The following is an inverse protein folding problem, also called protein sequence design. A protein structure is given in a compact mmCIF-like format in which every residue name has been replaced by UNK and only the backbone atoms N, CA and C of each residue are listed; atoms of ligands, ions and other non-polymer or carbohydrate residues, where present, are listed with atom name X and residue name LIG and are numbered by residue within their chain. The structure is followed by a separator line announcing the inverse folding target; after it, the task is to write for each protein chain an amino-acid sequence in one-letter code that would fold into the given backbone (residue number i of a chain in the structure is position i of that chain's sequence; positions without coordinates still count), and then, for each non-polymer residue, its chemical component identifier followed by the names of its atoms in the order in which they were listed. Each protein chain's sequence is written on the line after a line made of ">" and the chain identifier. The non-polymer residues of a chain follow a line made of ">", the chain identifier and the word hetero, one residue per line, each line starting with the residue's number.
data_IF_381878240171
#
_entry.id   IF_381878240171
#
_cell.length_a   1.000
_cell.length_b   1.000
_cell.length_c   1.000
_cell.angle_alpha   90.00
_cell.angle_beta   90.00
_cell.angle_gamma   90.00
#
_symmetry.space_group_name_H-M   'P 1'
#
loop_
_entity.id
_entity.type
_entity.pdbx_description
1 polymer ?
#
# COMPACT_ATOMS: atom_id res chain seq x y z
N UNK A 1 5.40 -5.89 0.30
CA UNK A 1 7.18 -6.16 -0.12
C UNK A 1 7.81 -6.94 0.54
N UNK A 2 8.33 -6.41 1.81
CA UNK A 2 9.39 -7.30 2.71
C UNK A 2 9.15 -8.66 2.87
N UNK A 3 7.73 -8.90 3.25
CA UNK A 3 7.41 -10.54 3.78
C UNK A 3 6.87 -11.06 2.70
N UNK A 4 6.96 -10.62 1.40
CA UNK A 4 6.91 -11.66 0.30
C UNK A 4 8.58 -11.97 -0.19
N UNK A 5 9.41 -10.96 0.01
CA UNK A 5 10.60 -11.34 -0.48
C UNK A 5 10.94 -12.15 0.40
N UNK A 6 10.88 -12.20 2.25
CA UNK A 6 11.51 -12.55 2.84
C UNK A 6 11.15 -14.42 2.75
N UNK A 7 9.71 -14.93 2.61
CA UNK A 7 8.95 -16.05 2.33
C UNK A 7 9.48 -16.46 0.79
N UNK A 8 9.73 -15.82 -0.05
CA UNK A 8 10.54 -16.16 -1.57
C UNK A 8 12.17 -16.84 -1.51
N UNK A 9 12.21 -16.19 -0.99
CA UNK A 9 14.01 -15.95 -1.08
C UNK A 9 14.52 -16.54 -0.10
N UNK A 10 13.86 -16.72 1.40
CA UNK A 10 14.57 -17.11 2.81
C UNK A 10 13.76 -18.22 3.04
N UNK A 11 12.32 -18.62 2.72
CA UNK A 11 11.74 -19.67 2.99
C UNK A 11 12.06 -20.16 4.77
N UNK A 12 11.93 -19.31 5.03
CA UNK A 12 11.62 -19.54 7.08
C UNK A 12 11.10 -20.66 7.92
N UNK A 13 11.35 -21.33 8.32
CA UNK A 13 10.97 -22.18 8.95
C UNK A 13 10.18 -21.96 10.20
N UNK A 14 8.81 -22.40 10.55
CA UNK A 14 8.00 -22.06 11.74
C UNK A 14 6.93 -20.99 11.73
N UNK A 15 6.52 -20.45 9.94
CA UNK A 15 6.07 -19.82 10.17
C UNK A 15 4.42 -19.85 9.84
N UNK A 16 3.51 -19.23 10.77
CA UNK A 16 2.16 -20.55 10.74
C UNK A 16 1.69 -19.56 9.91
N UNK A 17 1.25 -18.09 9.59
CA UNK A 17 0.95 -17.97 8.44
C UNK A 17 1.48 -16.44 8.39
N UNK A 18 1.29 -15.71 7.32
CA UNK A 18 1.47 -14.46 6.89
C UNK A 18 -0.11 -13.27 6.96
N UNK A 19 0.29 -11.88 7.31
CA UNK A 19 -0.37 -11.05 6.86
C UNK A 19 0.19 -10.05 5.22
N UNK A 20 -0.67 -9.42 4.82
CA UNK A 20 -0.28 -8.38 3.55
C UNK A 20 -1.50 -7.92 3.63
N UNK A 21 -1.18 -6.40 4.78
CA UNK A 21 -1.85 -5.60 4.72
C UNK A 21 -1.44 -4.20 3.64
N UNK A 22 -2.51 -4.07 2.69
CA UNK A 22 -2.63 -2.91 1.40
C UNK A 22 -1.00 -2.88 1.00
N UNK A 23 -0.22 -3.81 1.06
CA UNK A 23 1.26 -4.22 0.19
C UNK A 23 1.06 -4.68 -1.28
N UNK A 24 2.12 -4.75 -1.95
CA UNK A 24 2.21 -5.04 -3.52
C UNK A 24 3.57 -6.29 -3.32
N UNK A 25 3.10 -6.93 -4.57
CA UNK A 25 4.10 -8.13 -4.92
C UNK A 25 4.98 -7.72 -6.10
N UNK A 26 4.79 -6.58 -6.99
CA UNK A 26 5.35 -5.55 -7.99
C UNK A 26 5.68 -3.86 -7.60
N UNK A 27 6.00 -3.05 -8.11
CA UNK A 27 6.61 -2.30 -8.14
C UNK A 27 5.92 -0.97 -9.49
N UNK A 28 6.48 -2.38 -10.68
CA UNK A 28 5.65 -1.80 -11.67
C UNK A 28 4.05 -2.06 -11.66
N UNK A 29 3.53 -2.93 -11.01
CA UNK A 29 2.05 -2.84 -11.09
C UNK A 29 1.39 -2.05 -10.05
N UNK A 30 2.25 -1.65 -9.26
CA UNK A 30 1.51 -0.82 -8.38
C UNK A 30 1.72 0.58 -8.89
N UNK A 31 2.97 1.32 -9.28
CA UNK A 31 2.75 2.57 -10.40
C UNK A 31 1.76 2.35 -11.42
N UNK A 32 1.75 1.32 -12.59
CA UNK A 32 0.40 1.52 -13.41
C UNK A 32 -0.85 1.62 -12.61
N UNK A 33 -0.93 1.30 -11.45
CA UNK A 33 -2.15 1.25 -10.50
C UNK A 33 -2.15 2.70 -9.97
N UNK A 34 -1.53 3.46 -9.78
CA UNK A 34 -1.55 4.25 -9.05
C UNK A 34 -1.32 5.69 -10.34
N UNK A 35 -0.77 5.39 -11.09
CA UNK A 35 -1.05 6.09 -13.20
C UNK A 35 -2.76 6.05 -12.63
N UNK A 36 -3.47 4.69 -13.26
CA UNK A 36 -4.64 4.73 -13.34
C UNK A 36 -5.60 5.44 -12.24
N UNK A 37 -5.53 5.69 -11.20
CA UNK A 37 -5.95 6.29 -10.28
C UNK A 37 -5.74 7.71 -10.28
N UNK A 38 -4.43 8.22 -10.97
CA UNK A 38 -4.26 9.77 -11.51
C UNK A 38 -5.63 10.41 -12.09
N UNK A 39 -5.86 9.01 -13.22
CA UNK A 39 -6.63 9.38 -14.58
C UNK A 39 -7.93 9.54 -14.30
N UNK A 40 -8.45 9.59 -12.63
CA UNK A 40 -9.32 10.13 -11.92
C UNK A 40 -9.74 11.16 -11.42
N UNK A 41 -8.38 11.97 -10.84
CA UNK A 41 -7.88 13.39 -10.56
C UNK A 41 -8.26 14.19 -11.73
N UNK A 42 -8.75 15.42 -11.27
CA UNK A 42 -9.22 16.44 -12.50
C UNK A 42 -8.42 16.96 -13.29
N UNK A 43 -8.21 17.33 -14.60
CA UNK A 43 -7.28 17.34 -15.77
C UNK A 43 -6.16 18.54 -14.78
N UNK A 44 -6.24 19.32 -14.28
CA UNK A 44 -5.57 20.26 -13.26
C UNK A 44 -4.45 19.58 -12.79
N UNK A 45 -4.48 18.70 -11.82
CA UNK A 45 -4.26 17.86 -11.00
C UNK A 45 -3.26 16.68 -11.80
N UNK A 46 -3.98 16.45 -12.84
CA UNK A 46 -3.36 15.05 -13.94
C UNK A 46 -2.41 16.19 -14.66
N UNK A 47 -2.45 17.32 -14.59
CA UNK A 47 -1.09 18.12 -15.66
C UNK A 47 -0.02 18.28 -14.91
N UNK A 48 -0.56 18.72 -13.27
CA UNK A 48 0.29 18.91 -12.25
C UNK A 48 1.40 18.18 -12.07
N UNK A 49 0.52 16.78 -11.89
CA UNK A 49 1.75 15.50 -11.68
C UNK A 49 2.48 15.41 -12.75
N UNK A 50 2.00 15.18 -13.96
CA UNK A 50 2.67 15.04 -15.06
C UNK A 50 4.03 15.98 -15.60
N UNK A 51 3.69 17.22 -15.01
CA UNK A 51 4.82 18.20 -15.53
C UNK A 51 5.73 17.81 -14.13
N UNK A 52 5.61 17.82 -12.84
CA UNK A 52 6.53 17.23 -11.35
C UNK A 52 7.13 15.87 -12.28
N UNK A 53 6.48 14.81 -12.63
CA UNK A 53 7.32 14.12 -13.11
C UNK A 53 7.98 14.05 -14.23
N UNK A 54 7.95 14.99 -15.61
CA UNK A 54 8.79 15.03 -16.36
C UNK A 54 9.92 15.84 -16.46
N UNK A 55 9.84 16.98 -15.56
CA UNK A 55 10.70 18.30 -14.65
C UNK A 55 11.76 16.93 -13.61
N UNK A 56 11.04 16.21 -12.54
CA UNK A 56 11.95 15.75 -11.48
C UNK A 56 11.45 16.87 -10.39
N UNK A 57 10.82 18.12 -11.08
CA UNK A 57 10.37 19.11 -9.86
C UNK A 57 9.15 18.73 -8.81
N UNK A 58 9.26 18.00 -7.70
CA UNK A 58 8.20 17.78 -6.70
C UNK A 58 8.25 18.70 -5.86
N UNK A 59 8.72 19.63 -5.78
CA UNK A 59 8.58 21.16 -4.99
C UNK A 59 7.69 22.26 -5.66
N UNK A 60 6.96 22.10 -6.77
CA UNK A 60 5.99 22.77 -7.73
C UNK A 60 4.97 23.01 -6.29
N UNK A 61 4.38 23.84 -5.63
CA UNK A 61 2.96 23.99 -5.32
C UNK A 61 1.76 23.14 -5.74
N UNK A 62 1.84 23.46 -7.02
CA UNK A 62 0.85 23.12 -7.86
C UNK A 62 0.83 21.18 -7.52
N UNK A 63 2.02 20.60 -8.08
CA UNK A 63 2.08 19.56 -7.86
C UNK A 63 1.77 19.41 -6.33
N UNK A 64 2.37 19.67 -4.95
CA UNK A 64 2.32 19.47 -3.65
C UNK A 64 0.80 19.45 -3.22
N UNK A 65 0.08 20.21 -3.48
CA UNK A 65 -1.66 20.44 -4.22
C UNK A 65 -2.66 19.25 -4.42
N UNK A 66 -2.04 18.60 -5.95
CA UNK A 66 -2.43 17.43 -6.32
C UNK A 66 -2.04 15.97 -5.62
N UNK A 67 -0.54 16.51 -5.31
CA UNK A 67 -0.52 15.11 -4.59
C UNK A 67 -0.99 14.54 -2.93
N UNK A 68 -1.16 16.01 -2.45
CA UNK A 68 -2.27 16.02 -1.17
C UNK A 68 -3.60 15.26 -1.28
N UNK A 69 -4.40 16.33 -2.54
CA UNK A 69 -5.87 15.55 -2.85
C UNK A 69 -5.58 13.82 -3.40
N UNK A 70 -4.92 13.47 -4.28
CA UNK A 70 -4.30 12.22 -4.49
C UNK A 70 -4.31 11.09 -3.01
N UNK A 71 -3.50 11.45 -1.91
CA UNK A 71 -2.91 10.62 -0.66
C UNK A 71 -4.11 11.28 0.02
N UNK A 72 -5.32 12.14 0.18
CA UNK A 72 -6.27 12.38 1.03
C UNK A 72 -7.32 11.00 0.35
N UNK A 73 -7.98 11.09 -0.96
CA UNK A 73 -8.70 10.45 -1.51
C UNK A 73 -7.93 8.54 -1.40
N UNK A 74 -6.82 8.19 -1.67
CA UNK A 74 -6.18 6.94 -1.52
C UNK A 74 -5.14 6.46 -0.08
N UNK A 75 -5.15 7.13 0.21
CA UNK A 75 -4.11 6.99 1.95
C UNK A 75 -5.09 6.78 3.10
N UNK A 76 -5.38 8.42 3.68
CA UNK A 76 -5.50 9.06 4.37
C UNK A 76 -6.19 9.96 4.42
N UNK A 77 -7.05 10.63 5.66
CA UNK A 77 -6.86 12.10 5.51
C UNK A 77 -5.93 12.94 5.73
N UNK A 78 -5.62 14.20 5.54
CA UNK A 78 -4.28 14.87 5.53
C UNK A 78 -4.87 15.33 7.23
N UNK A 79 -6.03 15.81 7.40
CA UNK A 79 -5.90 16.02 8.84
C UNK A 79 -6.95 14.86 9.63
N UNK A 80 -6.91 15.11 11.30
CA UNK A 80 -7.85 14.30 12.10
C UNK A 80 -8.52 14.92 13.08
N UNK A 81 -9.98 14.53 13.21
CA UNK A 81 -10.32 15.31 14.48
C UNK A 81 -9.30 15.89 15.48
N UNK A 82 -9.70 16.45 16.37
CA UNK A 82 -9.03 17.07 17.71
C UNK A 82 -9.33 15.83 18.48
N UNK A 83 -10.29 15.40 18.81
CA UNK A 83 -10.49 13.64 19.33
C UNK A 83 -10.15 12.83 18.83
N UNK A 84 -9.52 12.86 17.88
CA UNK A 84 -9.27 11.45 17.18
C UNK A 84 -7.86 10.66 18.44
N UNK A 85 -8.04 9.32 18.13
CA UNK A 85 -6.70 8.86 18.96
C UNK A 85 -4.93 9.49 18.78
N UNK A 86 -4.47 9.59 19.58
CA UNK A 86 -3.27 10.44 20.19
C UNK A 86 -2.14 9.61 18.94
N UNK A 87 -2.33 8.29 18.67
CA UNK A 87 -1.45 7.33 18.13
C UNK A 87 -1.88 8.55 16.51
N UNK A 88 -2.78 9.15 16.24
CA UNK A 88 -3.33 9.51 14.73
C UNK A 88 -2.41 11.10 14.48
N UNK A 89 -2.46 11.90 15.90
CA UNK A 89 -2.61 13.40 16.06
C UNK A 89 -1.29 13.81 16.67
N UNK A 90 -0.34 12.94 17.18
CA UNK A 90 0.82 13.08 17.75
C UNK A 90 1.84 13.51 16.81
N UNK A 91 2.67 14.35 17.18
CA UNK A 91 3.66 14.82 16.56
C UNK A 91 4.44 13.55 16.19
N UNK A 92 5.16 13.32 14.62
CA UNK A 92 5.86 11.82 14.15
C UNK A 92 6.73 12.26 13.49
N UNK A 93 8.02 11.90 13.94
CA UNK A 93 9.09 12.18 13.30
C UNK A 93 9.39 10.95 12.05
N UNK A 94 9.58 11.38 10.99
CA UNK A 94 9.60 11.65 9.43
C UNK A 94 10.68 10.49 9.13
N UNK A 95 11.14 9.87 8.13
CA UNK A 95 11.61 9.11 8.17
C UNK A 95 12.20 9.27 6.35
N UNK A 96 11.66 10.17 5.82
CA UNK A 96 11.62 10.88 4.86
C UNK A 96 12.57 10.58 3.55
N UNK A 97 14.05 10.76 4.19
CA UNK A 97 15.30 9.83 3.35
C UNK A 97 15.48 8.75 2.85
N UNK A 98 14.69 8.07 4.24
CA UNK A 98 14.59 6.50 3.69
C UNK A 98 13.94 5.89 3.03
N UNK A 99 12.34 6.88 3.05
CA UNK A 99 11.37 6.69 1.42
C UNK A 99 11.84 7.37 0.79
N UNK A 100 12.68 8.10 0.32
CA UNK A 100 13.17 8.76 -0.96
C UNK A 100 14.42 7.71 -1.86
N UNK A 101 15.05 7.28 -0.51
CA UNK A 101 16.20 5.91 -1.59
C UNK A 101 15.65 5.28 -1.64
N UNK A 102 14.54 4.61 -0.84
CA UNK A 102 13.95 3.28 -1.23
C UNK A 102 13.01 3.13 -2.38
N UNK A 103 12.05 4.03 -2.43
CA UNK A 103 11.06 4.08 -2.92
C UNK A 103 11.01 5.17 -3.99
N UNK A 104 11.09 6.28 -3.54
CA UNK A 104 11.04 7.78 -4.39
C UNK A 104 10.01 9.04 -3.96
N UNK A 105 9.78 10.18 -5.00
CA UNK A 105 9.15 11.08 -4.42
C UNK A 105 7.73 10.89 -3.55
N UNK A 106 7.06 10.24 -4.01
CA UNK A 106 5.86 10.23 -4.08
C UNK A 106 5.44 8.39 -4.43
N UNK A 107 3.55 8.18 -4.48
CA UNK A 107 3.60 6.65 -4.45
C UNK A 107 3.31 6.06 -5.82
N UNK A 108 3.40 7.16 -6.83
CA UNK A 108 3.23 6.57 -8.37
C UNK A 108 4.68 6.71 -9.51
N UNK A 109 5.71 7.17 -8.57
CA UNK A 109 7.27 7.35 -9.12
C UNK A 109 7.93 6.67 -8.51
N UNK A 110 8.48 5.00 -8.41
CA UNK A 110 9.15 4.47 -8.26
C UNK A 110 10.43 5.10 -8.49
N UNK A 111 11.24 5.39 -7.99
CA UNK A 111 12.82 5.29 -8.96
C UNK A 111 14.00 5.15 -7.37
N UNK A 112 13.50 4.88 -6.47
CA UNK A 112 14.53 4.51 -5.64
C UNK A 112 15.05 2.74 -5.62
N UNK A 113 15.59 2.41 -4.95
CA UNK A 113 16.14 1.23 -4.85
C UNK A 113 15.13 -0.35 -5.00
N UNK A 114 14.29 0.65 -4.67
CA UNK A 114 13.26 -0.58 -4.82
C UNK A 114 12.16 -0.40 -6.36
N UNK A 115 12.13 -0.09 -7.23
CA UNK A 115 11.78 0.54 -8.47
C UNK A 115 11.81 -1.04 -9.50
N UNK A 116 12.78 -1.97 -9.27
CA UNK A 116 12.71 -3.13 -9.57
C UNK A 116 12.53 -4.44 -9.15
N UNK A 117 11.69 -4.17 -7.84
CA UNK A 117 10.95 -5.29 -6.63
C UNK A 117 9.52 -5.64 -7.45
N UNK A 118 9.93 -7.37 -8.27
CA UNK A 118 9.13 -7.83 -9.21
C UNK A 118 9.07 -9.08 -8.74
N UNK A 119 7.82 -9.42 -7.73
CA UNK A 119 7.46 -10.68 -7.65
C UNK A 119 6.38 -11.61 -8.01
N UNK A 120 5.61 -10.98 -9.27
CA UNK A 120 4.23 -11.92 -9.25
C UNK A 120 4.58 -12.92 -9.92
N UNK A 121 5.49 -13.28 -10.41
CA UNK A 121 5.78 -14.55 -11.54
C UNK A 121 6.27 -15.83 -9.87
N UNK A 122 6.77 -15.23 -9.02
CA UNK A 122 7.00 -16.07 -8.02
C UNK A 122 6.29 -16.19 -6.28
N UNK A 123 5.21 -15.63 -6.77
CA UNK A 123 4.06 -15.50 -5.39
C UNK A 123 3.44 -17.21 -5.39
N UNK A 124 3.75 -18.03 -6.34
CA UNK A 124 3.07 -19.20 -5.82
C UNK A 124 4.03 -20.03 -5.49
N UNK A 125 5.61 -19.53 -4.99
CA UNK A 125 6.41 -19.97 -4.27
C UNK A 125 5.80 -20.08 -2.69
N UNK A 126 5.10 -18.90 -2.41
CA UNK A 126 4.61 -19.01 -1.13
C UNK A 126 3.64 -19.91 -0.57
N UNK A 127 3.95 -20.79 0.36
CA UNK A 127 2.91 -22.16 0.77
C UNK A 127 2.51 -21.37 1.92
N UNK A 128 2.54 -20.24 2.97
CA UNK A 128 2.44 -20.69 4.53
C UNK A 128 1.08 -19.49 4.03
N UNK A 129 -0.08 -20.06 4.55
CA UNK A 129 -1.45 -18.91 5.14
C UNK A 129 -1.28 -17.87 5.12
N UNK A 130 -2.10 -17.47 4.02
CA UNK A 130 -1.57 -15.23 3.76
C UNK A 130 -2.68 -14.70 3.63
N UNK A 131 -3.10 -14.29 4.57
CA UNK A 131 -4.42 -12.98 4.69
C UNK A 131 -3.96 -11.62 3.82
N UNK A 132 -4.86 -11.37 3.06
CA UNK A 132 -4.20 -10.35 1.81
C UNK A 132 -5.64 -9.37 2.40
N UNK A 133 -4.98 -8.02 2.94
CA UNK A 133 -6.04 -7.31 3.23
C UNK A 133 -6.17 -6.06 2.51
N UNK A 134 -6.89 -4.99 1.82
CA UNK A 134 -7.00 -3.99 1.36
C UNK A 134 -8.42 -3.21 1.07
N UNK A 135 -8.45 -1.90 0.56
CA UNK A 135 -9.65 -1.20 0.80
C UNK A 135 -10.03 -0.68 -0.72
N UNK A 136 -11.13 -0.75 -0.88
CA UNK A 136 -11.55 -0.17 -2.11
C UNK A 136 -10.99 0.93 -2.87
N UNK A 137 -10.75 1.56 -2.47
CA UNK A 137 -9.97 3.27 -2.93
C UNK A 137 -8.53 3.15 -2.48
N UNK A 138 -7.76 2.20 -2.26
CA UNK A 138 -6.80 2.17 -1.46
C UNK A 138 -5.23 2.29 -2.57
N UNK A 139 -4.54 2.35 -1.88
CA UNK A 139 -2.99 2.75 -2.76
C UNK A 139 -3.01 1.07 -3.57
N UNK A 140 -3.16 0.30 -2.19
CA UNK A 140 -3.01 -1.04 -3.00
C UNK A 140 -4.34 -1.50 -3.52
N UNK A 141 -4.37 -0.92 -4.62
CA UNK A 141 -6.23 -0.78 -5.77
C UNK A 141 -6.55 -2.68 -5.22
N UNK A 142 -7.47 -3.20 -5.76
CA UNK A 142 -8.38 -4.73 -5.42
C UNK A 142 -7.13 -5.07 -6.94
N UNK A 143 -7.07 -4.74 -7.72
CA UNK A 143 -6.60 -5.42 -8.55
C UNK A 143 -4.99 -5.73 -8.01
N UNK A 144 -4.34 -4.79 -7.38
CA UNK A 144 -3.19 -5.69 -6.66
C UNK A 144 -3.08 -6.38 -6.34
N UNK A 145 -4.32 -6.30 -4.99
CA UNK A 145 -4.61 -7.48 -4.19
C UNK A 145 -4.88 -8.58 -4.53
N UNK A 146 -5.74 -8.47 -5.70
CA UNK A 146 -6.40 -9.69 -6.67
C UNK A 146 -5.31 -10.59 -7.36
N UNK A 147 -4.15 -10.15 -7.83
CA UNK A 147 -2.73 -10.19 -8.49
C UNK A 147 -1.50 -10.91 -6.90
N UNK A 148 -1.98 -10.89 -5.95
CA UNK A 148 -1.79 -11.58 -4.95
C UNK A 148 -2.65 -12.93 -4.46
N UNK A 149 -3.72 -12.32 -4.73
CA UNK A 149 -4.67 -13.37 -4.03
C UNK A 149 -4.46 -14.71 -4.96
N UNK A 150 -4.48 -14.18 -6.44
CA UNK A 150 -4.72 -15.19 -7.81
C UNK A 150 -3.16 -16.42 -7.34
N UNK A 151 -1.91 -15.19 -7.26
CA UNK A 151 -0.81 -16.01 -7.17
C UNK A 151 -0.61 -16.77 -5.77
N UNK A 152 -0.73 -16.32 -4.99
CA UNK A 152 -0.58 -17.18 -3.68
C UNK A 152 -1.69 -18.50 -3.63
N UNK A 153 -1.12 -19.47 -3.31
CA UNK A 153 -1.90 -21.10 -3.78
C UNK A 153 -3.46 -20.96 -1.72
N UNK A 154 -2.32 -20.87 -1.48
CA UNK A 154 -3.17 -20.68 0.00
C UNK A 154 -3.26 -19.17 0.89
N UNK A 155 -4.12 -18.30 0.02
CA UNK A 155 -4.43 -16.88 0.33
C UNK A 155 -6.14 -17.11 0.57
N UNK A 156 -6.11 -15.85 1.26
CA UNK A 156 -7.79 -15.23 1.99
C UNK A 156 -7.61 -14.00 1.59
N UNK A 157 -8.53 -13.03 0.45
CA UNK A 157 -8.17 -11.99 0.78
C UNK A 157 -9.90 -11.57 1.42
N UNK A 158 -9.39 -10.35 2.02
CA UNK A 158 -10.26 -9.27 3.21
C UNK A 158 -10.44 -8.17 1.95
N UNK A 159 -11.42 -7.63 1.30
CA UNK A 159 -11.87 -5.95 1.11
C UNK A 159 -11.93 -5.24 1.44
N UNK A 160 -11.84 -4.21 2.49
CA UNK A 160 -12.61 -3.44 3.10
C UNK A 160 -13.48 -2.18 2.36
N UNK A 161 -14.98 -2.08 1.99
CA UNK A 161 -15.34 -1.76 1.36
C UNK A 161 -15.59 -0.05 1.94
N UNK A 162 -14.97 0.75 0.73
CA UNK A 162 -14.84 2.18 1.27
C UNK A 162 -13.72 2.76 2.00
N UNK A 163 -12.93 1.33 1.81
CA UNK A 163 -11.67 2.24 2.93
C UNK A 163 -10.34 2.53 1.89
N UNK A 164 -9.34 3.06 1.95
CA UNK A 164 -8.34 3.73 1.38
C UNK A 164 -7.42 2.92 2.41
N UNK A 165 -5.97 3.29 2.41
CA UNK A 165 -4.68 2.46 2.18
C UNK A 165 -5.24 1.95 3.86
N UNK A 166 -5.25 3.07 4.82
CA UNK A 166 -5.11 2.64 6.16
C UNK A 166 -6.99 2.02 6.88
N UNK A 167 -7.17 1.18 6.40
CA UNK A 167 -8.04 0.37 6.89
C UNK A 167 -8.14 0.10 7.77
N UNK A 168 -7.11 -0.24 8.62
CA UNK A 168 -6.88 -0.52 9.59
C UNK A 168 -7.20 0.27 10.69
N UNK A 169 -7.26 1.78 10.31
CA UNK A 169 -8.12 2.99 11.11
C UNK A 169 -9.18 3.39 10.49
N UNK A 170 -9.43 2.88 9.87
CA UNK A 170 -10.90 3.35 9.22
C UNK A 170 -12.12 2.12 9.34
N UNK A 171 -11.93 1.26 9.75
CA UNK A 171 -12.71 0.64 10.43
C UNK A 171 -12.00 -0.51 11.15
N UNK A 172 -11.41 0.21 12.46
CA UNK A 172 -10.71 -0.82 13.13
C UNK A 172 -11.18 -2.12 14.03
N UNK A 173 -12.41 -1.58 14.59
CA UNK A 173 -13.24 -2.83 14.93
C UNK A 173 -12.89 -4.13 13.97
N UNK A 174 -13.27 -4.17 12.93
CA UNK A 174 -13.26 -4.78 12.10
C UNK A 174 -11.89 -5.60 11.56
N UNK A 175 -11.40 -4.82 11.60
CA UNK A 175 -10.01 -5.37 11.23
C UNK A 175 -8.88 -5.75 12.84
N UNK A 176 -9.42 -5.18 13.35
CA UNK A 176 -8.30 -6.05 14.86
C UNK A 176 -9.56 -7.52 14.79
N UNK A 177 -10.98 -7.49 14.93
CA UNK A 177 -11.41 -8.98 14.73
C UNK A 177 -11.11 -9.84 13.93
N UNK A 178 -10.90 -9.64 12.41
CA UNK A 178 -10.11 -10.29 11.08
C UNK A 178 -8.67 -10.62 11.65
N UNK A 179 -8.19 -10.30 12.03
CA UNK A 179 -6.54 -10.58 12.58
C UNK A 179 -6.63 -11.45 13.65
N UNK A 180 -7.60 -10.99 14.52
CA UNK A 180 -7.93 -11.68 16.04
C UNK A 180 -8.11 -13.26 15.35
N UNK A 181 -8.83 -13.13 14.68
CA UNK A 181 -9.86 -14.77 14.22
C UNK A 181 -8.77 -15.30 13.51
N UNK A 182 -7.76 -14.73 12.51
CA UNK A 182 -7.13 -15.37 11.58
C UNK A 182 -5.18 -16.01 12.18
N UNK A 183 -5.01 -15.08 13.13
CA UNK A 183 -3.87 -16.17 13.93
C UNK A 183 -4.55 -16.86 14.94
N UNK A 184 -5.95 -16.90 15.49
CA UNK A 184 -6.14 -17.65 16.36
C UNK A 184 -6.54 -18.97 15.07
N UNK A 185 -6.96 -18.73 13.72
CA UNK A 185 -6.74 -20.45 13.29
C UNK A 185 -5.53 -21.02 12.58
N UNK A 186 -4.67 -20.42 12.68
CA UNK A 186 -3.14 -20.88 12.04
C UNK A 186 -2.14 -20.89 13.93
N UNK A 187 -2.88 -20.82 14.96
CA UNK A 187 -1.53 -20.75 16.30
C UNK A 187 -1.23 -21.95 16.70
N UNK A 188 -1.49 -22.93 16.11
CA UNK A 188 -1.35 -24.95 16.12
C UNK A 188 -0.28 -25.17 15.44
#
# INVERSE_FOLDING_TARGET
>A
MLIIEYLVNYKPEGIKSAIISSGHPSSSLWSQEQHRWLKLMSAEDQAAIAKAEATGDFSDPAYLAANDRFMERHCCPLTYPADAPECLTREKKHGDEAYLYGWGPNEYTPTGTLKDFEYIDRLPEIKEPTLIISGTYDLCSPLVAKTMYDGIPNSRWELFEGARHMCFVEDNPRYVKLLSEWMREHDD
#
